data_IF_658813822148
#
_entry.id   IF_658813822148
#
_cell.length_a   1.000
_cell.length_b   1.000
_cell.length_c   1.000
_cell.angle_alpha   90.00
_cell.angle_beta   90.00
_cell.angle_gamma   90.00
#
_symmetry.space_group_name_H-M   'P 1'
#
loop_
_entity.id
_entity.type
_entity.pdbx_description
1 polymer ?
#
# COMPACT_ATOMS: atom_id res chain seq x y z
N UNK A 1 14.38 -37.44 -84.02
CA UNK A 1 14.40 -38.34 -83.40
C UNK A 1 14.22 -37.41 -81.88
N UNK A 2 13.36 -37.36 -81.10
CA UNK A 2 13.15 -36.60 -79.94
C UNK A 2 13.58 -37.70 -79.00
N UNK A 3 14.20 -37.25 -78.29
CA UNK A 3 14.49 -38.68 -76.74
C UNK A 3 13.44 -38.01 -75.83
N UNK A 4 12.63 -38.27 -75.27
CA UNK A 4 11.76 -37.86 -73.97
C UNK A 4 12.65 -38.52 -72.69
N UNK A 5 12.79 -37.50 -72.40
CA UNK A 5 13.38 -37.91 -70.78
C UNK A 5 12.58 -38.17 -69.94
N UNK A 6 12.54 -39.25 -69.02
CA UNK A 6 11.37 -39.75 -67.86
C UNK A 6 11.96 -39.14 -66.59
N UNK A 7 11.06 -38.73 -66.37
CA UNK A 7 11.50 -38.36 -64.63
C UNK A 7 11.66 -39.36 -63.61
N UNK A 8 12.31 -39.47 -63.11
CA UNK A 8 11.86 -40.54 -61.60
C UNK A 8 10.99 -39.47 -60.75
N UNK A 9 9.89 -40.69 -60.32
CA UNK A 9 8.43 -40.33 -59.25
C UNK A 9 9.21 -40.48 -58.00
N UNK A 10 9.97 -39.89 -56.78
CA UNK A 10 10.38 -39.93 -56.16
C UNK A 10 8.79 -39.89 -55.23
N UNK A 11 8.61 -41.33 -54.69
CA UNK A 11 7.77 -41.18 -53.88
C UNK A 11 8.20 -41.00 -52.60
N UNK A 12 7.75 -40.08 -52.04
CA UNK A 12 7.81 -39.81 -50.53
C UNK A 12 7.10 -40.55 -49.65
N UNK A 13 8.04 -41.55 -49.35
CA UNK A 13 7.33 -42.60 -48.13
C UNK A 13 7.11 -41.77 -47.02
N UNK A 14 5.90 -41.78 -46.81
CA UNK A 14 4.83 -41.04 -45.33
C UNK A 14 5.51 -42.17 -44.32
N UNK A 15 6.32 -41.58 -43.49
CA UNK A 15 6.05 -43.03 -41.81
C UNK A 15 5.59 -42.59 -40.75
N UNK A 16 4.60 -43.34 -40.39
CA UNK A 16 3.66 -43.11 -39.54
C UNK A 16 4.09 -42.97 -38.10
N UNK A 17 3.98 -42.17 -37.00
CA UNK A 17 4.51 -42.34 -35.68
C UNK A 17 4.41 -43.80 -35.22
N UNK A 18 5.05 -44.67 -34.18
CA UNK A 18 4.74 -45.61 -34.32
C UNK A 18 4.39 -45.19 -32.27
N UNK A 19 3.49 -46.42 -32.05
CA UNK A 19 2.60 -46.14 -30.76
C UNK A 19 3.33 -45.75 -29.66
N UNK A 20 4.61 -46.34 -29.64
CA UNK A 20 5.63 -46.22 -28.47
C UNK A 20 6.01 -44.69 -28.38
N UNK A 21 6.32 -43.96 -29.85
CA UNK A 21 6.62 -42.53 -29.93
C UNK A 21 5.77 -41.92 -29.35
N UNK A 22 4.43 -42.08 -29.98
CA UNK A 22 2.95 -41.43 -29.37
C UNK A 22 3.06 -41.01 -27.70
N UNK A 23 2.95 -42.67 -26.98
CA UNK A 23 3.23 -42.75 -25.32
C UNK A 23 4.61 -42.05 -25.03
N UNK A 24 5.53 -41.93 -25.61
CA UNK A 24 6.57 -41.35 -25.07
C UNK A 24 6.77 -39.76 -25.20
N UNK A 25 6.07 -38.85 -26.07
CA UNK A 25 5.21 -37.96 -26.65
C UNK A 25 4.72 -36.98 -25.45
N UNK A 26 3.76 -37.94 -25.50
CA UNK A 26 2.32 -37.44 -24.18
C UNK A 26 3.20 -37.46 -22.73
N UNK A 27 4.02 -38.79 -22.40
CA UNK A 27 4.77 -38.47 -21.09
C UNK A 27 5.72 -37.75 -20.52
N UNK A 28 6.11 -36.86 -21.84
CA UNK A 28 7.24 -35.87 -22.00
C UNK A 28 6.79 -34.23 -22.14
N UNK A 29 5.62 -34.52 -22.73
CA UNK A 29 4.68 -33.31 -22.84
C UNK A 29 4.03 -32.89 -21.42
N UNK A 30 3.72 -34.17 -21.05
CA UNK A 30 2.64 -34.23 -18.98
C UNK A 30 3.66 -33.50 -17.88
N UNK A 31 4.78 -33.99 -18.53
CA UNK A 31 6.10 -33.64 -17.56
C UNK A 31 6.66 -32.14 -17.68
N UNK A 32 6.66 -31.77 -19.10
CA UNK A 32 7.48 -30.58 -18.92
C UNK A 32 6.37 -29.48 -18.86
N UNK A 33 4.56 -29.83 -19.00
CA UNK A 33 2.81 -29.12 -18.45
C UNK A 33 3.56 -28.89 -17.31
N UNK A 34 3.53 -29.65 -16.61
CA UNK A 34 3.73 -29.38 -14.56
C UNK A 34 5.16 -28.52 -14.39
N UNK A 35 6.03 -28.91 -15.15
CA UNK A 35 7.15 -27.51 -14.78
C UNK A 35 6.70 -26.52 -14.77
N UNK A 36 6.12 -26.28 -16.31
CA UNK A 36 5.77 -24.49 -16.92
C UNK A 36 4.59 -24.19 -15.67
N UNK A 37 3.57 -25.18 -15.74
CA UNK A 37 2.50 -24.75 -14.47
C UNK A 37 3.12 -24.38 -13.37
N UNK A 38 4.27 -25.51 -12.68
CA UNK A 38 4.61 -25.36 -10.83
C UNK A 38 5.38 -23.60 -11.36
N UNK A 39 5.95 -22.83 -12.27
CA UNK A 39 6.57 -21.66 -12.05
C UNK A 39 5.47 -20.36 -12.48
N UNK A 40 4.54 -20.60 -12.83
CA UNK A 40 3.51 -19.81 -13.72
C UNK A 40 2.77 -19.17 -12.24
N UNK A 41 2.18 -20.19 -11.39
CA UNK A 41 1.45 -20.31 -10.42
C UNK A 41 1.45 -19.23 -9.36
N UNK A 42 2.98 -19.29 -8.95
CA UNK A 42 3.25 -18.68 -7.60
C UNK A 42 3.64 -17.41 -7.84
N UNK A 43 3.79 -16.84 -9.46
CA UNK A 43 3.69 -15.35 -9.86
C UNK A 43 2.97 -14.30 -10.06
N UNK A 44 1.67 -15.01 -9.76
CA UNK A 44 0.07 -14.32 -10.19
C UNK A 44 0.03 -13.79 -8.79
N UNK A 45 0.07 -14.81 -7.41
CA UNK A 45 0.35 -13.75 -5.83
C UNK A 45 1.25 -12.81 -5.71
N UNK A 46 2.52 -12.73 -6.39
CA UNK A 46 3.41 -11.94 -6.31
C UNK A 46 3.45 -10.67 -6.88
N UNK A 47 2.58 -10.43 -7.88
CA UNK A 47 1.87 -8.92 -9.03
C UNK A 47 0.90 -8.41 -7.89
N UNK A 48 0.09 -9.22 -7.38
CA UNK A 48 -0.88 -8.54 -6.39
C UNK A 48 -0.07 -7.65 -5.08
N UNK A 49 0.96 -8.44 -4.53
CA UNK A 49 1.43 -7.58 -3.40
C UNK A 49 1.87 -5.82 -3.96
N UNK A 50 2.65 -5.60 -4.53
CA UNK A 50 3.03 -4.66 -5.00
C UNK A 50 1.84 -3.56 -5.08
N UNK A 51 0.78 -3.86 -6.04
CA UNK A 51 -0.37 -3.34 -5.96
C UNK A 51 -0.61 -2.60 -5.00
N UNK A 52 -0.92 -3.05 -3.42
CA UNK A 52 -1.80 -3.10 -2.52
C UNK A 52 -0.70 -2.24 -1.61
N UNK A 53 0.58 -2.66 -1.60
CA UNK A 53 1.77 -1.59 -1.17
C UNK A 53 1.32 -0.18 -1.45
N UNK A 54 1.76 0.32 -3.14
CA UNK A 54 1.04 1.32 -3.77
C UNK A 54 -0.05 2.45 -2.89
N UNK A 55 -1.06 1.35 -3.00
CA UNK A 55 -2.76 1.38 -2.83
C UNK A 55 -2.36 2.03 -1.37
N UNK A 56 -2.08 1.37 -0.15
CA UNK A 56 -1.74 1.83 1.03
C UNK A 56 -0.77 3.02 1.53
N UNK A 57 0.40 3.15 0.62
CA UNK A 57 1.35 4.29 0.66
C UNK A 57 0.43 5.62 -0.01
N UNK A 58 -0.15 5.52 -0.89
CA UNK A 58 -1.24 6.36 -1.29
C UNK A 58 -2.18 7.31 -0.14
N UNK A 59 -2.53 5.84 -0.07
CA UNK A 59 -3.81 6.03 1.36
C UNK A 59 -3.46 6.97 2.33
N UNK A 60 -2.33 6.62 3.25
CA UNK A 60 -1.95 6.78 4.39
C UNK A 60 -0.61 8.35 3.61
N UNK A 61 -0.34 8.52 2.38
CA UNK A 61 0.37 9.61 2.34
C UNK A 61 -0.61 10.85 2.12
N UNK A 62 -1.99 10.58 1.55
CA UNK A 62 -3.17 11.66 1.70
C UNK A 62 -4.05 11.84 2.64
N UNK A 63 -4.16 10.63 3.75
CA UNK A 63 -4.34 11.13 5.27
C UNK A 63 -3.20 11.94 5.79
N UNK A 64 -2.19 11.95 5.65
CA UNK A 64 -0.50 12.23 6.65
C UNK A 64 -0.79 13.85 6.26
N UNK A 65 -1.02 13.74 4.62
CA UNK A 65 -1.07 15.11 3.97
C UNK A 65 -2.02 16.14 4.40
N UNK A 66 -3.46 15.48 4.90
CA UNK A 66 -4.82 16.39 5.12
C UNK A 66 -4.48 16.40 6.51
N UNK A 67 -3.48 15.37 7.42
CA UNK A 67 -3.87 16.15 8.94
C UNK A 67 -2.28 17.22 9.39
N UNK A 68 -1.49 16.81 8.30
CA UNK A 68 -0.20 17.88 8.39
C UNK A 68 -0.98 19.60 7.84
N UNK A 69 -1.68 19.45 7.27
CA UNK A 69 -2.65 21.03 6.66
C UNK A 69 -3.39 21.65 7.93
N UNK A 70 -3.76 21.07 8.79
CA UNK A 70 -4.33 21.13 9.75
C UNK A 70 -3.79 22.16 10.89
N UNK A 71 -4.30 23.06 11.52
CA UNK A 71 -3.15 23.86 12.69
C UNK A 71 -2.43 22.88 13.83
N UNK A 72 -1.97 23.49 14.57
CA UNK A 72 -1.15 22.51 15.55
C UNK A 72 -1.78 21.98 16.14
N UNK A 73 -2.78 22.85 16.86
CA UNK A 73 -3.38 22.65 18.61
C UNK A 73 -4.56 24.00 17.97
N UNK A 74 -6.02 23.68 18.18
CA UNK A 74 -6.62 24.78 18.87
C UNK A 74 -6.51 25.81 19.04
N UNK A 75 -5.96 25.70 20.11
CA UNK A 75 -4.87 27.31 20.47
C UNK A 75 -4.09 27.62 19.79
N UNK A 76 -3.69 27.19 18.71
CA UNK A 76 -2.71 28.31 18.26
C UNK A 76 -3.45 28.85 16.63
N UNK A 77 -3.06 30.27 17.04
CA UNK A 77 -3.28 31.08 16.06
C UNK A 77 -2.37 31.02 14.87
N UNK A 78 -3.78 30.77 13.60
CA UNK A 78 -3.64 31.24 11.85
C UNK A 78 -3.38 32.34 11.58
N UNK A 79 -3.80 33.19 12.13
CA UNK A 79 -3.78 34.64 11.96
C UNK A 79 -3.12 35.75 12.78
N UNK A 80 -2.31 36.57 12.26
CA UNK A 80 -0.98 37.60 12.72
C UNK A 80 -1.42 38.22 13.91
N UNK A 81 -1.03 38.28 15.03
CA UNK A 81 0.62 37.79 15.10
C UNK A 81 1.01 36.41 15.21
N UNK A 82 -0.07 35.29 14.15
CA UNK A 82 0.44 33.58 14.22
C UNK A 82 1.05 33.50 15.91
N UNK A 83 0.54 33.01 16.51
CA UNK A 83 0.94 32.66 18.04
C UNK A 83 0.62 31.21 18.18
N UNK A 84 1.52 30.48 18.73
CA UNK A 84 1.19 29.17 18.71
C UNK A 84 0.81 28.79 20.19
N UNK A 85 0.15 27.61 20.30
CA UNK A 85 0.07 27.26 22.14
C UNK A 85 1.21 27.17 22.58
N UNK A 86 2.34 27.19 22.05
CA UNK A 86 3.52 26.77 23.18
C UNK A 86 3.76 28.13 23.46
N UNK A 87 4.20 28.97 22.44
CA UNK A 87 4.45 30.44 22.95
C UNK A 87 3.45 31.42 24.25
N UNK A 88 1.97 30.46 23.91
CA UNK A 88 1.21 31.23 24.99
C UNK A 88 0.91 30.36 26.07
N UNK A 89 1.77 28.74 26.10
CA UNK A 89 1.54 28.17 27.16
C UNK A 89 0.10 27.60 27.45
N UNK A 90 -0.23 27.09 26.47
CA UNK A 90 -1.86 26.77 26.49
C UNK A 90 -2.58 25.73 25.90
N UNK A 91 -1.15 24.47 24.99
CA UNK A 91 -1.41 23.54 24.20
C UNK A 91 -2.25 22.13 24.61
N UNK A 92 -2.66 21.82 24.24
CA UNK A 92 -4.11 20.89 24.61
C UNK A 92 -3.36 19.93 25.28
N UNK A 93 -3.60 19.90 27.00
CA UNK A 93 -2.99 18.46 27.80
C UNK A 93 -3.18 17.29 27.13
N UNK A 94 -4.34 16.84 26.48
CA UNK A 94 -4.90 15.93 26.33
C UNK A 94 -5.55 15.69 24.96
N UNK A 95 -4.92 15.05 24.04
CA UNK A 95 -4.59 14.96 22.69
C UNK A 95 -5.99 14.33 22.21
N UNK A 96 -6.89 14.42 21.57
CA UNK A 96 -8.12 14.03 20.51
C UNK A 96 -9.32 14.87 20.46
N UNK A 97 -10.11 14.38 19.77
CA UNK A 97 -11.41 15.43 18.89
C UNK A 97 -12.06 16.21 20.10
N UNK A 98 -12.25 17.54 20.30
CA UNK A 98 -12.97 17.94 20.96
C UNK A 98 -14.05 18.58 20.17
N UNK A 99 -14.48 18.18 18.52
CA UNK A 99 -15.62 18.21 17.89
C UNK A 99 -16.44 17.13 17.96
N UNK A 100 -17.79 16.66 17.53
CA UNK A 100 -18.43 16.00 17.45
C UNK A 100 -18.44 14.85 16.46
N UNK A 101 -17.80 15.58 15.12
CA UNK A 101 -17.76 14.84 13.79
C UNK A 101 -16.45 14.95 13.31
N UNK A 102 -16.54 13.89 12.62
CA UNK A 102 -14.67 13.99 11.96
C UNK A 102 -15.05 15.13 10.43
N UNK A 103 -15.70 15.53 10.14
CA UNK A 103 -15.97 16.58 9.19
C UNK A 103 -15.78 18.44 9.71
N UNK A 104 -15.81 18.17 10.83
CA UNK A 104 -15.53 19.64 11.79
C UNK A 104 -13.93 19.34 12.03
N UNK A 105 -12.93 18.43 12.09
CA UNK A 105 -11.66 18.69 12.86
C UNK A 105 -11.05 19.38 11.64
N UNK A 106 -10.18 20.27 12.74
CA UNK A 106 -9.52 21.64 12.31
C UNK A 106 -7.96 21.97 12.80
N UNK A 107 -7.43 20.74 13.73
CA UNK A 107 -5.97 20.46 14.23
C UNK A 107 -6.06 18.85 14.07
N UNK A 108 -4.42 18.89 14.51
CA UNK A 108 -3.80 17.62 14.15
C UNK A 108 -4.57 16.71 15.41
N UNK A 109 -4.41 17.14 16.54
CA UNK A 109 -5.06 16.41 17.72
C UNK A 109 -6.14 15.69 17.74
N UNK A 110 -7.01 16.46 16.87
CA UNK A 110 -8.67 15.92 16.81
C UNK A 110 -8.46 14.24 16.27
N UNK A 111 -7.28 14.21 15.15
CA UNK A 111 -7.36 12.65 14.92
C UNK A 111 -6.96 11.75 15.62
N UNK A 112 -6.30 11.91 16.96
CA UNK A 112 -6.03 11.10 17.94
C UNK A 112 -7.14 10.11 17.92
N UNK A 113 -6.51 8.67 17.89
CA UNK A 113 -7.66 7.90 17.84
C UNK A 113 -8.76 8.08 16.84
N UNK A 114 -8.33 8.43 15.63
CA UNK A 114 -9.45 8.46 14.52
C UNK A 114 -9.18 6.65 13.64
N UNK A 115 -10.38 6.27 13.62
CA UNK A 115 -9.60 4.78 13.56
C UNK A 115 -11.03 4.48 12.39
N UNK A 116 -10.50 4.27 10.79
CA UNK A 116 -11.80 3.54 9.77
C UNK A 116 -11.18 2.32 8.99
N UNK A 117 -12.17 1.04 9.44
CA UNK A 117 -11.90 -0.03 9.08
C UNK A 117 -12.54 -0.39 7.90
N UNK A 118 -12.63 0.36 7.13
CA UNK A 118 -13.45 0.23 5.73
C UNK A 118 -13.29 1.33 4.65
N UNK A 119 -12.45 2.56 4.30
CA UNK A 119 -12.49 3.63 3.28
C UNK A 119 -13.47 3.54 1.79
N UNK A 120 -13.84 2.99 1.88
CA UNK A 120 -14.77 2.33 -0.11
C UNK A 120 -14.42 2.72 -0.74
N UNK A 121 -14.64 2.37 -1.99
CA UNK A 121 -14.40 3.66 -3.36
C UNK A 121 -13.03 2.69 -3.57
N UNK A 122 -12.57 3.23 -4.09
CA UNK A 122 -10.56 2.71 -4.73
C UNK A 122 -10.16 1.94 -3.46
N UNK A 123 -10.34 2.32 -2.36
CA UNK A 123 -10.11 1.95 -1.17
C UNK A 123 -10.86 0.62 -0.15
N UNK A 124 -11.35 0.19 -1.01
CA UNK A 124 -12.51 -1.11 -0.46
C UNK A 124 -11.91 -2.11 0.41
N UNK A 125 -11.66 -2.10 1.54
CA UNK A 125 -11.38 -3.23 2.67
C UNK A 125 -10.10 -3.02 2.74
N UNK A 126 -9.43 -1.53 2.74
CA UNK A 126 -8.57 -1.02 3.19
C UNK A 126 -9.45 -0.07 4.47
N UNK A 127 -8.66 -0.44 5.31
CA UNK A 127 -8.64 0.67 6.77
C UNK A 127 -7.79 1.39 7.46
N UNK A 128 -7.36 2.34 8.07
CA UNK A 128 -6.48 3.07 8.88
C UNK A 128 -6.85 3.16 9.89
N UNK A 129 -5.67 3.13 10.99
CA UNK A 129 -5.56 3.61 12.34
C UNK A 129 -4.92 5.22 12.59
N UNK A 130 -4.74 6.13 13.40
CA UNK A 130 -4.02 7.17 13.45
C UNK A 130 -4.07 7.61 14.97
N UNK A 131 -2.60 8.14 15.23
CA UNK A 131 -2.42 7.74 16.96
C UNK A 131 -1.27 9.69 16.50
N UNK A 132 -1.99 10.12 17.51
CA UNK A 132 -0.95 11.37 17.50
C UNK A 132 -0.54 11.84 19.04
N UNK A 133 1.15 11.82 19.79
CA UNK A 133 1.41 11.76 20.76
C UNK A 133 2.27 12.83 20.84
N UNK A 134 2.48 13.74 21.71
CA UNK A 134 3.57 14.55 22.15
C UNK A 134 5.32 14.12 21.86
N UNK A 135 6.03 14.99 21.43
CA UNK A 135 7.18 13.96 20.90
C UNK A 135 8.25 14.89 20.48
N UNK A 136 8.76 15.75 21.77
CA UNK A 136 9.80 17.02 21.65
C UNK A 136 11.24 16.77 21.17
N UNK A 137 12.08 15.54 21.72
CA UNK A 137 12.92 15.36 21.38
C UNK A 137 13.30 14.19 20.45
N UNK A 138 11.92 13.89 19.41
CA UNK A 138 11.82 13.51 18.15
C UNK A 138 12.75 11.35 18.48
N UNK A 139 12.42 11.18 19.48
CA UNK A 139 13.53 9.94 19.82
C UNK A 139 12.08 8.31 19.31
N UNK A 140 10.86 8.51 19.66
CA UNK A 140 10.22 7.45 19.59
C UNK A 140 9.93 6.77 21.11
N UNK A 141 10.51 7.36 22.25
CA UNK A 141 10.78 6.79 23.35
C UNK A 141 9.73 6.59 24.24
N UNK A 142 9.53 8.29 24.51
CA UNK A 142 7.95 8.56 25.66
C UNK A 142 7.21 9.79 25.04
N UNK A 143 6.04 9.76 24.89
CA UNK A 143 5.07 10.63 24.77
C UNK A 143 5.05 11.72 25.68
N UNK A 144 5.56 12.31 26.17
CA UNK A 144 4.99 13.62 27.13
C UNK A 144 6.61 14.57 27.68
N UNK A 145 7.53 14.72 26.91
CA UNK A 145 8.66 15.24 27.38
C UNK A 145 8.35 16.87 26.57
N UNK A 146 7.23 17.51 26.63
CA UNK A 146 7.03 18.73 26.10
C UNK A 146 5.94 18.57 24.65
N UNK A 147 5.45 20.00 24.26
CA UNK A 147 4.18 20.11 23.44
C UNK A 147 5.29 21.05 22.19
N UNK A 148 6.42 20.63 21.87
CA UNK A 148 7.23 21.23 20.20
C UNK A 148 6.82 20.82 19.09
N UNK A 149 6.64 19.25 19.30
CA UNK A 149 6.49 18.74 18.20
C UNK A 149 5.05 17.47 18.87
N UNK A 150 3.91 17.10 17.61
CA UNK A 150 3.34 15.93 17.66
C UNK A 150 4.06 15.17 16.81
N UNK A 151 3.97 13.69 17.04
CA UNK A 151 3.94 12.76 16.22
C UNK A 151 2.58 12.56 15.70
N UNK A 152 2.61 12.21 14.26
CA UNK A 152 1.23 11.36 13.80
C UNK A 152 1.89 9.98 13.22
N UNK A 153 1.07 8.62 13.71
CA UNK A 153 1.45 7.23 13.23
C UNK A 153 0.25 7.08 12.92
N UNK A 154 0.74 6.88 11.33
CA UNK A 154 -0.80 6.31 10.58
C UNK A 154 -0.20 4.54 9.94
N UNK A 155 -1.22 3.35 10.37
CA UNK A 155 -1.38 2.24 10.19
C UNK A 155 -2.42 2.35 8.98
N UNK A 156 -2.18 2.06 7.66
CA UNK A 156 -2.83 1.31 7.08
C UNK A 156 -3.05 -0.03 6.86
N UNK A 157 -4.67 -0.86 7.17
CA UNK A 157 -4.58 -2.31 7.25
C UNK A 157 -5.12 -2.04 5.35
N UNK A 158 -4.42 -2.98 5.07
CA UNK A 158 -4.84 -3.85 3.23
C UNK A 158 -6.01 -4.76 3.64
N UNK A 159 -6.30 -5.49 2.79
CA UNK A 159 -7.35 -6.47 2.63
C UNK A 159 -7.07 -7.85 3.20
N UNK A 160 -5.56 -7.79 2.99
CA UNK A 160 -4.99 -9.25 2.98
C UNK A 160 -4.77 -9.28 4.12
N UNK A 161 -4.70 -8.39 5.28
CA UNK A 161 -4.36 -8.00 6.45
C UNK A 161 -2.81 -7.43 6.81
N UNK A 162 -1.94 -7.31 6.18
CA UNK A 162 -0.92 -6.06 6.01
C UNK A 162 -0.86 -4.81 6.21
N UNK A 163 -0.07 -4.53 7.46
CA UNK A 163 0.06 -3.15 7.91
C UNK A 163 1.00 -2.51 7.88
N UNK A 164 0.57 -1.35 6.81
CA UNK A 164 1.59 -0.41 6.36
C UNK A 164 1.93 1.19 7.41
N UNK A 165 2.66 1.10 8.13
CA UNK A 165 2.57 2.15 9.18
C UNK A 165 3.54 3.71 8.26
N UNK A 166 2.82 4.40 8.65
CA UNK A 166 3.29 6.26 8.60
C UNK A 166 4.05 6.66 9.87
N UNK A 167 5.15 7.70 9.65
CA UNK A 167 5.30 8.89 10.67
C UNK A 167 5.40 9.93 10.31
N UNK A 168 4.60 11.02 10.57
CA UNK A 168 5.55 12.59 10.69
C UNK A 168 5.31 13.22 11.41
N UNK A 169 6.04 14.08 12.17
CA UNK A 169 6.03 14.92 12.97
C UNK A 169 5.46 16.78 12.23
N UNK A 170 4.79 17.33 12.82
CA UNK A 170 4.26 18.55 13.29
C UNK A 170 4.96 19.33 14.11
N UNK A 171 5.41 20.60 14.00
CA UNK A 171 5.94 21.40 14.89
C UNK A 171 5.09 22.57 15.05
N UNK A 172 5.46 23.34 16.29
CA UNK A 172 4.32 24.34 16.89
C UNK A 172 5.03 25.46 16.39
N UNK A 173 5.03 25.56 15.02
CA UNK A 173 5.45 26.81 14.57
C UNK A 173 4.41 27.56 13.07
#
# INVERSE_FOLDING_TARGET
MRASAVLPNFRKRSEGFTLLELVIGIVVFTISLTIVLSLIVPQAEQTAEPFRQVKAAKLGQSLMNDILSRSYDENSDRSPPFETCNTKGNCSTTLGPEEASEDDYDDVDDYNGYVVSNVGGNYNNFGFAVTVDYDSDLDDSTPTDGQTFKRIDIAVTAPDGQVYNFSAYRGSY
#
